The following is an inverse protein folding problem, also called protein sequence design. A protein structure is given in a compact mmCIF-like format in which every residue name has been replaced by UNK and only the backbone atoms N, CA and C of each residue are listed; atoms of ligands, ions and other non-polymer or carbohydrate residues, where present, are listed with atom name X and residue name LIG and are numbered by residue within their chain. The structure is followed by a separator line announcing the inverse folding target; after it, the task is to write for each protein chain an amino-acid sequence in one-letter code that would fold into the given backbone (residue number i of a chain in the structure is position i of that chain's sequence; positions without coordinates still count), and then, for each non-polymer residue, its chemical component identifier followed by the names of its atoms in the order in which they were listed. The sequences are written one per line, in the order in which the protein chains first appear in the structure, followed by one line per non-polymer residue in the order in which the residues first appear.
data_IF_794685762417
#
_entry.id   IF_794685762417
#
_cell.length_a   1.000
_cell.length_b   1.000
_cell.length_c   1.000
_cell.angle_alpha   90.00
_cell.angle_beta   90.00
_cell.angle_gamma   90.00
#
_symmetry.space_group_name_H-M   'P 1'
#
loop_
_entity.id
_entity.type
_entity.pdbx_description
1 polymer ?
#
# COMPACT_ATOMS: atom_id res chain seq x y z
N UNK A 1 52.13 -63.17 8.57
CA UNK A 1 51.83 -61.73 8.21
C UNK A 1 50.68 -61.40 8.44
N UNK A 2 50.88 -60.54 9.50
CA UNK A 2 49.27 -60.26 9.69
C UNK A 2 49.40 -59.07 9.93
N UNK A 3 48.49 -58.46 8.89
CA UNK A 3 47.98 -56.82 8.97
C UNK A 3 47.06 -56.39 9.72
N UNK A 4 47.36 -55.32 11.27
CA UNK A 4 47.00 -54.94 11.42
C UNK A 4 46.64 -53.68 10.97
N UNK A 5 44.33 -53.87 11.28
CA UNK A 5 43.93 -52.65 10.71
C UNK A 5 44.33 -51.54 11.75
N UNK A 6 44.13 -50.47 11.70
CA UNK A 6 44.40 -49.38 12.64
C UNK A 6 43.12 -48.68 12.94
N UNK A 7 42.96 -48.31 13.88
CA UNK A 7 41.36 -47.88 14.55
C UNK A 7 41.78 -45.91 14.51
N UNK A 8 40.95 -45.58 13.84
CA UNK A 8 41.20 -44.28 14.20
C UNK A 8 40.49 -43.86 15.14
N UNK A 9 40.94 -43.14 15.78
CA UNK A 9 41.38 -42.35 17.31
C UNK A 9 40.19 -41.31 17.08
N UNK A 10 38.90 -41.41 18.42
CA UNK A 10 37.79 -40.72 18.14
C UNK A 10 38.00 -39.54 18.53
N UNK A 11 37.84 -38.36 17.79
CA UNK A 11 37.96 -37.01 18.22
C UNK A 11 37.17 -36.63 19.13
N UNK A 12 37.76 -35.36 20.03
CA UNK A 12 36.77 -35.60 21.56
C UNK A 12 36.41 -34.41 20.81
N UNK A 13 34.93 -34.35 21.59
CA UNK A 13 33.92 -33.58 21.08
C UNK A 13 34.13 -31.95 22.02
N UNK A 14 34.66 -31.13 21.84
CA UNK A 14 34.34 -29.99 22.19
C UNK A 14 33.20 -29.81 23.70
N UNK A 15 33.23 -29.36 24.82
CA UNK A 15 32.65 -29.32 25.68
C UNK A 15 31.73 -27.98 25.10
N UNK A 16 30.04 -28.10 25.24
CA UNK A 16 28.83 -27.65 24.60
C UNK A 16 29.16 -25.69 25.52
N UNK A 17 29.57 -24.52 25.01
CA UNK A 17 29.62 -23.60 25.15
C UNK A 17 28.32 -23.07 26.23
N UNK A 18 28.85 -22.89 27.52
CA UNK A 18 28.10 -22.21 28.66
C UNK A 18 27.44 -21.16 28.11
N UNK A 19 26.08 -21.24 27.39
CA UNK A 19 25.09 -19.92 27.52
C UNK A 19 25.22 -19.40 28.58
N UNK A 20 25.54 -18.00 28.97
CA UNK A 20 25.33 -17.41 30.25
C UNK A 20 24.33 -16.93 30.23
N UNK A 21 23.49 -17.51 31.66
CA UNK A 21 22.15 -17.85 32.19
C UNK A 21 21.58 -16.86 32.27
N UNK A 22 20.83 -16.35 32.08
CA UNK A 22 20.06 -15.25 31.89
C UNK A 22 18.86 -14.75 33.06
N UNK A 23 19.28 -13.79 33.80
CA UNK A 23 18.75 -14.04 35.04
C UNK A 23 17.47 -13.85 34.64
N UNK A 24 16.47 -14.49 34.80
CA UNK A 24 15.25 -14.24 34.47
C UNK A 24 14.57 -12.77 35.51
N UNK A 25 14.79 -12.64 36.75
CA UNK A 25 14.24 -11.61 37.17
C UNK A 25 14.58 -10.16 36.31
N UNK A 26 15.70 -10.07 35.81
CA UNK A 26 16.50 -9.17 34.95
C UNK A 26 15.87 -8.93 33.98
N UNK A 27 15.59 -10.04 33.24
CA UNK A 27 14.33 -9.85 31.79
C UNK A 27 12.95 -9.07 32.55
N UNK A 28 12.56 -9.50 33.42
CA UNK A 28 10.77 -9.35 33.75
C UNK A 28 11.26 -8.11 34.27
N UNK A 29 12.08 -7.20 34.82
CA UNK A 29 11.82 -5.88 35.41
C UNK A 29 12.44 -4.85 34.29
N UNK A 30 13.50 -5.39 32.99
CA UNK A 30 13.34 -4.89 31.69
C UNK A 30 12.37 -4.97 30.91
N UNK A 31 11.77 -5.65 30.79
CA UNK A 31 9.83 -5.50 30.05
C UNK A 31 9.42 -4.90 30.92
N UNK A 32 8.89 -4.40 32.03
CA UNK A 32 8.45 -3.86 32.52
C UNK A 32 8.84 -2.66 32.05
N UNK A 33 10.31 -1.80 32.36
CA UNK A 33 10.58 -0.96 31.94
C UNK A 33 10.83 -0.40 30.97
N UNK A 34 10.51 -1.29 29.85
CA UNK A 34 10.09 -0.88 28.40
C UNK A 34 8.37 -0.88 28.21
N UNK A 35 7.75 -1.74 28.62
CA UNK A 35 6.23 -1.42 29.01
C UNK A 35 5.75 -0.18 29.39
N UNK A 36 6.04 0.25 30.60
CA UNK A 36 6.58 1.06 30.95
C UNK A 36 6.77 2.56 30.23
N UNK A 37 7.99 2.55 29.68
CA UNK A 37 8.71 3.37 28.65
C UNK A 37 7.71 3.91 27.22
N UNK A 38 7.08 2.72 26.94
CA UNK A 38 6.09 3.10 25.97
C UNK A 38 4.63 3.26 25.89
N UNK A 39 4.52 2.88 27.61
CA UNK A 39 2.99 3.41 27.62
C UNK A 39 3.02 4.84 28.17
N UNK A 40 4.09 5.20 29.39
CA UNK A 40 3.93 6.63 29.28
C UNK A 40 4.86 7.38 27.95
N UNK A 41 5.37 7.15 27.28
CA UNK A 41 5.64 7.80 26.06
C UNK A 41 4.33 8.24 25.06
N UNK A 42 3.50 7.11 25.07
CA UNK A 42 2.47 7.10 24.25
C UNK A 42 1.25 8.24 25.07
N UNK A 43 1.40 8.12 26.19
CA UNK A 43 0.79 8.77 26.83
C UNK A 43 1.27 10.22 27.45
N UNK A 44 2.40 10.41 27.33
CA UNK A 44 3.00 12.10 27.15
C UNK A 44 2.91 12.81 25.69
N UNK A 45 3.05 11.45 24.67
CA UNK A 45 3.26 11.95 23.41
C UNK A 45 1.16 12.59 22.67
N UNK A 46 0.22 12.16 23.56
CA UNK A 46 -1.16 11.72 23.57
C UNK A 46 -1.38 13.27 24.23
N UNK A 47 -0.83 13.23 25.18
CA UNK A 47 -1.16 14.81 26.09
C UNK A 47 -0.70 16.48 25.46
N UNK A 48 0.22 15.83 24.70
CA UNK A 48 0.64 17.39 23.47
C UNK A 48 0.19 17.34 22.37
N UNK A 49 -0.50 16.50 21.81
CA UNK A 49 -1.34 16.63 20.85
C UNK A 49 -3.10 16.29 21.47
N UNK A 50 -3.39 17.51 21.29
CA UNK A 50 -4.93 17.96 21.97
C UNK A 50 -5.93 16.77 21.54
N UNK A 51 -6.71 15.95 22.20
CA UNK A 51 -7.02 14.57 21.67
C UNK A 51 -8.25 14.73 21.63
N UNK A 52 -9.07 16.08 20.84
CA UNK A 52 -10.67 16.09 20.93
C UNK A 52 -10.64 16.87 19.69
N UNK A 53 -9.91 17.53 19.23
CA UNK A 53 -9.59 18.59 18.19
C UNK A 53 -9.12 17.46 17.11
N UNK A 54 -8.51 16.58 16.97
CA UNK A 54 -7.72 15.93 15.53
C UNK A 54 -8.46 15.12 14.98
N UNK A 55 -10.22 14.48 15.82
CA UNK A 55 -10.98 13.89 14.99
C UNK A 55 -11.34 14.41 13.97
N UNK A 56 -11.47 16.08 14.22
CA UNK A 56 -12.60 16.85 12.84
C UNK A 56 -12.08 17.28 12.28
N UNK A 57 -10.45 17.29 11.91
CA UNK A 57 -9.52 18.41 10.73
C UNK A 57 -9.18 16.94 9.81
N UNK A 58 -9.30 17.16 8.39
CA UNK A 58 -8.89 16.02 7.58
C UNK A 58 -7.55 15.97 7.61
N UNK A 59 -6.98 14.62 7.52
CA UNK A 59 -5.94 13.93 7.30
C UNK A 59 -5.20 14.71 6.50
N UNK A 60 -3.93 15.06 6.34
CA UNK A 60 -2.81 15.38 5.64
C UNK A 60 -2.08 14.05 4.86
N UNK A 61 -1.84 14.33 3.78
CA UNK A 61 -0.56 13.14 2.95
C UNK A 61 0.99 13.37 4.07
N UNK A 62 0.80 11.98 4.59
CA UNK A 62 2.07 11.73 4.98
C UNK A 62 2.71 11.44 4.75
N UNK A 63 4.15 11.68 4.57
CA UNK A 63 5.00 11.20 3.49
C UNK A 63 5.94 10.01 3.60
N UNK A 64 5.58 8.88 2.98
CA UNK A 64 6.14 7.78 2.88
C UNK A 64 7.52 7.65 3.57
N UNK A 65 7.50 6.50 4.45
CA UNK A 65 8.40 6.74 5.71
C UNK A 65 10.03 6.88 4.23
N UNK A 66 11.21 7.25 5.07
CA UNK A 66 13.07 7.32 4.57
C UNK A 66 12.41 6.92 2.98
N UNK A 67 12.50 8.46 2.28
CA UNK A 67 12.82 8.12 0.47
C UNK A 67 13.78 7.48 0.56
N UNK A 68 13.85 6.09 0.00
CA UNK A 68 14.38 5.51 -0.54
C UNK A 68 14.24 6.15 -2.04
N UNK A 69 15.35 7.04 -2.24
CA UNK A 69 15.52 7.80 -3.69
C UNK A 69 15.18 6.79 -4.47
N UNK A 70 14.54 6.93 -5.72
CA UNK A 70 14.76 6.01 -6.83
C UNK A 70 16.09 6.34 -7.67
N UNK A 71 16.82 5.48 -7.39
CA UNK A 71 18.57 5.67 -8.09
C UNK A 71 18.40 4.94 -9.69
N UNK A 72 18.00 5.95 -10.53
CA UNK A 72 18.20 5.64 -11.90
C UNK A 72 17.61 6.69 -12.97
N UNK A 73 17.88 6.97 -13.58
CA UNK A 73 17.74 8.17 -14.94
C UNK A 73 16.39 8.17 -15.62
N UNK A 74 16.15 6.72 -15.48
CA UNK A 74 14.66 6.62 -16.00
C UNK A 74 13.47 7.33 -15.40
N UNK A 75 13.12 8.24 -14.60
CA UNK A 75 12.59 8.77 -13.84
C UNK A 75 12.04 9.87 -13.88
N UNK A 76 12.82 10.57 -14.80
CA UNK A 76 12.12 12.08 -14.96
C UNK A 76 10.53 11.76 -16.07
N UNK A 77 9.53 12.29 -15.44
CA UNK A 77 8.42 11.95 -15.52
C UNK A 77 7.40 11.00 -14.96
N UNK A 78 7.80 10.43 -14.27
CA UNK A 78 7.18 9.12 -13.41
C UNK A 78 6.71 10.10 -11.69
N UNK A 79 5.48 9.61 -11.77
CA UNK A 79 4.98 10.58 -10.32
C UNK A 79 5.34 10.06 -9.11
N UNK A 80 5.29 10.29 -8.27
CA UNK A 80 5.37 9.78 -6.59
C UNK A 80 4.64 9.65 -5.77
N UNK A 81 4.46 8.92 -4.96
CA UNK A 81 3.74 8.24 -4.06
C UNK A 81 2.59 9.68 -3.18
N UNK A 82 3.50 10.61 -3.42
CA UNK A 82 3.10 12.10 -2.66
C UNK A 82 2.61 12.79 -3.85
N UNK A 83 3.10 12.92 -4.87
CA UNK A 83 2.22 13.80 -5.52
C UNK A 83 0.87 12.66 -6.12
N UNK A 84 0.87 11.25 -6.24
CA UNK A 84 -0.97 10.96 -6.17
C UNK A 84 -1.46 11.14 -4.37
N UNK A 85 -1.01 10.88 -3.53
CA UNK A 85 -1.92 11.19 -2.68
C UNK A 85 -2.69 12.57 -2.35
N UNK A 86 -1.62 13.60 -2.63
CA UNK A 86 -2.02 15.06 -2.66
C UNK A 86 -3.13 15.27 -4.26
N UNK A 87 -2.82 14.56 -5.17
CA UNK A 87 -3.54 14.77 -6.44
C UNK A 87 -5.28 14.21 -5.98
N UNK A 88 -5.34 12.78 -5.02
CA UNK A 88 -6.35 12.35 -4.41
C UNK A 88 -6.64 12.85 -3.28
N UNK A 89 -5.97 13.18 -2.08
CA UNK A 89 -6.46 13.75 -0.99
C UNK A 89 -7.41 15.37 -1.41
N UNK A 90 -8.16 15.67 -1.67
CA UNK A 90 -8.83 17.07 -2.19
C UNK A 90 -10.28 16.81 -1.25
N UNK A 91 -10.06 17.73 -0.96
CA UNK A 91 -11.42 18.83 -0.56
C UNK A 91 -12.74 17.91 -0.74
N UNK A 92 -12.61 18.16 -1.97
CA UNK A 92 -14.22 17.50 -2.58
C UNK A 92 -13.97 16.24 -2.98
N UNK A 93 -12.86 14.91 -2.45
CA UNK A 93 -13.48 13.61 -2.86
C UNK A 93 -14.29 13.11 -2.00
N UNK A 94 -14.72 13.68 -1.05
CA UNK A 94 -16.11 13.32 -0.47
C UNK A 94 -17.08 13.30 -1.06
N UNK A 95 -16.98 14.94 -1.79
CA UNK A 95 -18.53 14.91 -2.52
C UNK A 95 -18.52 13.96 -3.72
N UNK A 96 -17.16 13.79 -4.33
CA UNK A 96 -17.03 13.12 -5.14
C UNK A 96 -17.60 11.16 -5.07
N UNK A 97 -17.46 11.09 -4.04
CA UNK A 97 -18.13 9.72 -3.33
C UNK A 97 -19.41 9.62 -2.66
N UNK A 98 -19.99 10.49 -2.93
CA UNK A 98 -21.72 10.72 -2.34
C UNK A 98 -21.73 10.70 -0.81
N UNK A 99 -20.32 10.89 -0.03
CA UNK A 99 -20.65 11.29 1.16
C UNK A 99 -19.92 12.79 1.74
N UNK A 100 -20.58 13.86 1.20
CA UNK A 100 -20.08 14.85 1.44
C UNK A 100 -19.83 15.59 2.91
N UNK A 101 -20.62 15.14 4.11
CA UNK A 101 -20.40 15.43 5.33
C UNK A 101 -19.29 14.26 6.15
N UNK A 102 -18.51 13.37 5.29
CA UNK A 102 -17.33 12.73 5.49
C UNK A 102 -16.10 13.81 4.95
N UNK A 103 -14.73 13.44 5.86
CA UNK A 103 -13.68 13.74 5.52
C UNK A 103 -12.17 12.65 5.71
N UNK A 104 -11.36 12.62 4.82
CA UNK A 104 -10.43 12.19 5.16
C UNK A 104 -9.50 11.31 6.23
N UNK A 105 -9.98 10.30 7.07
CA UNK A 105 -9.60 10.12 8.22
C UNK A 105 -8.26 9.56 7.89
N UNK A 106 -7.55 8.81 6.89
CA UNK A 106 -6.05 8.61 6.88
C UNK A 106 -5.99 9.26 5.79
N UNK A 107 -4.37 9.98 4.94
CA UNK A 107 -4.00 9.61 3.84
C UNK A 107 -2.43 9.63 3.30
N UNK A 108 -2.13 9.17 2.96
CA UNK A 108 -0.40 8.47 3.06
C UNK A 108 -0.38 8.09 0.85
N UNK A 109 0.79 8.35 0.63
CA UNK A 109 1.40 7.89 -0.38
C UNK A 109 3.00 6.93 -0.15
N UNK A 110 2.81 5.91 -1.32
CA UNK A 110 4.10 5.11 -1.04
C UNK A 110 4.93 5.30 -2.76
N UNK A 111 6.10 5.38 -2.41
CA UNK A 111 6.99 4.90 -3.87
C UNK A 111 6.99 3.56 -3.86
N UNK A 112 6.45 2.46 -4.78
CA UNK A 112 7.19 1.30 -4.51
C UNK A 112 7.53 0.68 -6.33
N UNK A 113 8.21 -0.70 -5.96
CA UNK A 113 8.43 -1.00 -7.60
C UNK A 113 8.47 -2.33 -7.45
N UNK A 114 8.09 -2.92 -8.43
CA UNK A 114 8.00 -4.60 -8.53
C UNK A 114 9.25 -4.81 -10.02
N UNK A 115 10.07 -5.98 -9.37
CA UNK A 115 10.87 -6.58 -10.21
C UNK A 115 10.61 -7.84 -10.55
N UNK A 116 10.18 -8.28 -11.73
CA UNK A 116 9.70 -9.49 -12.30
C UNK A 116 10.94 -10.04 -12.41
N UNK A 117 10.87 -12.18 -12.07
CA UNK A 117 11.93 -12.34 -12.42
C UNK A 117 12.68 -12.40 -14.01
N UNK A 118 13.99 -12.14 -14.09
CA UNK A 118 14.71 -11.91 -15.30
C UNK A 118 14.51 -10.12 -15.96
N UNK A 119 13.95 -9.57 -14.99
CA UNK A 119 12.69 -8.30 -16.12
C UNK A 119 13.88 -7.32 -15.09
N UNK A 120 13.38 -6.22 -16.22
CA UNK A 120 13.46 -4.18 -15.37
C UNK A 120 13.32 -3.93 -14.18
N UNK A 121 13.01 -3.46 -13.04
CA UNK A 121 12.15 -2.76 -12.00
C UNK A 121 11.21 -2.04 -12.92
N UNK A 122 10.04 -2.08 -12.22
CA UNK A 122 8.82 -1.52 -12.30
C UNK A 122 8.78 -0.56 -11.56
N UNK A 123 8.64 1.02 -11.76
CA UNK A 123 7.94 2.02 -10.42
C UNK A 123 6.22 1.58 -10.58
N UNK A 124 5.78 1.41 -9.55
CA UNK A 124 4.33 1.26 -9.07
C UNK A 124 4.02 1.98 -8.07
N UNK A 125 4.15 3.65 -8.21
CA UNK A 125 4.07 4.56 -6.73
C UNK A 125 2.25 4.15 -6.81
N UNK A 126 1.92 4.54 -5.29
CA UNK A 126 0.47 4.70 -5.07
C UNK A 126 0.48 5.68 -3.75
N UNK A 127 -1.30 5.75 -4.05
CA UNK A 127 -1.68 6.63 -2.51
C UNK A 127 -3.16 5.90 -2.06
N UNK A 128 -3.16 6.11 -0.67
CA UNK A 128 -4.74 5.48 -0.83
C UNK A 128 -5.01 6.56 0.44
N UNK A 129 -6.32 6.99 0.93
CA UNK A 129 -7.18 7.56 1.21
C UNK A 129 -8.34 7.16 1.63
N UNK A 130 -8.33 6.99 3.28
CA UNK A 130 -9.66 6.71 3.73
C UNK A 130 -10.65 7.29 4.42
N UNK A 131 -11.60 7.29 4.15
CA UNK A 131 -12.69 8.06 4.90
C UNK A 131 -13.63 7.34 5.62
N UNK A 132 -15.03 7.35 6.57
CA UNK A 132 -15.40 6.76 7.35
C UNK A 132 -16.34 5.85 6.29
N UNK A 133 -16.71 5.75 5.14
CA UNK A 133 -17.58 4.91 4.34
C UNK A 133 -16.82 4.05 3.00
N UNK A 134 -15.61 4.96 2.26
CA UNK A 134 -14.80 4.58 1.39
C UNK A 134 -13.27 4.68 1.90
N UNK A 135 -12.85 3.76 1.30
CA UNK A 135 -11.63 3.44 1.20
C UNK A 135 -11.10 3.90 -0.70
N UNK A 136 -10.39 4.96 -0.76
CA UNK A 136 -9.63 5.01 -2.52
C UNK A 136 -8.30 4.92 -2.58
N UNK A 137 -8.14 4.32 -3.38
CA UNK A 137 -6.33 4.12 -3.83
C UNK A 137 -6.39 4.53 -5.56
N UNK A 138 -4.97 4.94 -5.76
CA UNK A 138 -4.74 6.19 -6.67
C UNK A 138 -3.19 4.92 -6.87
N UNK A 139 -2.83 4.67 -8.09
CA UNK A 139 -1.47 4.17 -8.35
C UNK A 139 -1.36 3.92 -10.15
N UNK A 140 0.17 4.24 -10.32
CA UNK A 140 0.44 4.21 -11.36
C UNK A 140 1.52 2.81 -11.71
N UNK A 141 1.15 2.70 -12.96
CA UNK A 141 2.48 1.23 -13.60
C UNK A 141 2.84 1.60 -14.59
N UNK A 142 4.20 1.83 -14.51
CA UNK A 142 5.18 2.25 -15.62
C UNK A 142 5.91 0.92 -16.50
N UNK A 143 4.79 0.23 -16.46
CA UNK A 143 5.10 -1.35 -17.36
C UNK A 143 4.66 -0.36 -18.86
N UNK A 144 5.14 -1.67 -19.62
CA UNK A 144 4.96 -1.38 -21.39
C UNK A 144 3.40 -1.96 -21.50
N UNK A 145 2.56 -2.52 -20.72
CA UNK A 145 1.22 -3.19 -20.56
C UNK A 145 0.34 -1.95 -21.15
N UNK A 146 -0.71 -2.29 -22.21
CA UNK A 146 -1.61 -1.34 -22.81
C UNK A 146 -2.50 -1.74 -22.11
N UNK A 147 -3.52 -0.92 -21.44
CA UNK A 147 -5.26 -1.59 -21.25
C UNK A 147 -5.90 -2.24 -22.19
N UNK A 148 -5.14 -2.06 -23.46
CA UNK A 148 -5.85 -3.35 -24.21
C UNK A 148 -5.92 -4.51 -24.35
N UNK A 149 -4.29 -4.83 -23.24
CA UNK A 149 -3.69 -5.65 -23.16
C UNK A 149 -4.25 -6.35 -22.08
N UNK A 150 -4.30 -5.20 -20.88
CA UNK A 150 -4.90 -5.73 -19.97
C UNK A 150 -6.62 -6.06 -19.78
N UNK A 151 -7.27 -5.29 -20.66
CA UNK A 151 -8.28 -6.07 -20.75
C UNK A 151 -8.87 -7.19 -21.30
N UNK A 152 -7.93 -7.79 -22.41
CA UNK A 152 -7.63 -8.80 -22.55
C UNK A 152 -7.41 -10.14 -21.62
N UNK A 153 -6.39 -10.06 -20.99
CA UNK A 153 -5.81 -10.36 -19.46
C UNK A 153 -7.00 -11.05 -18.99
N UNK A 154 -7.78 -9.80 -18.14
CA UNK A 154 -9.09 -10.11 -17.26
C UNK A 154 -10.35 -10.52 -18.27
N UNK A 155 -10.32 -10.50 -19.61
CA UNK A 155 -11.39 -11.61 -19.97
C UNK A 155 -12.91 -10.96 -20.14
N UNK A 156 -13.43 -11.39 -19.89
CA UNK A 156 -15.27 -11.59 -19.65
C UNK A 156 -15.88 -10.27 -18.47
N UNK A 157 -14.54 -10.07 -17.66
CA UNK A 157 -14.79 -9.66 -16.45
C UNK A 157 -14.45 -7.55 -16.22
N UNK A 158 -13.90 -7.85 -17.79
CA UNK A 158 -13.27 -6.24 -17.94
C UNK A 158 -14.26 -5.61 -18.86
N UNK A 159 -15.07 -4.49 -18.40
CA UNK A 159 -15.78 -3.56 -18.71
C UNK A 159 -14.86 -2.25 -19.92
N UNK A 160 -14.74 -2.36 -21.19
CA UNK A 160 -13.80 -1.63 -21.70
C UNK A 160 -15.52 -0.38 -21.74
N UNK A 161 -14.25 0.87 -21.31
CA UNK A 161 -14.86 2.45 -20.78
C UNK A 161 -13.82 3.16 -21.43
N UNK A 162 -14.27 4.88 -21.54
CA UNK A 162 -13.66 5.69 -21.86
C UNK A 162 -13.51 6.36 -20.80
N UNK A 163 -12.68 7.49 -20.06
CA UNK A 163 -12.35 8.53 -19.39
C UNK A 163 -11.60 9.62 -19.82
N UNK A 164 -12.45 10.73 -19.80
CA UNK A 164 -11.30 11.90 -20.26
C UNK A 164 -11.06 11.82 -21.80
N UNK A 165 -11.38 10.87 -22.27
CA UNK A 165 -10.85 10.20 -23.74
C UNK A 165 -9.70 9.32 -23.76
N UNK A 166 -9.73 8.56 -22.47
CA UNK A 166 -8.72 7.81 -22.84
C UNK A 166 -9.23 6.31 -22.81
N UNK A 167 -8.60 5.54 -23.08
CA UNK A 167 -9.18 3.75 -22.99
C UNK A 167 -9.26 3.80 -21.66
N UNK A 168 -9.90 3.06 -20.76
CA UNK A 168 -10.15 2.65 -19.65
C UNK A 168 -11.20 1.31 -19.38
N UNK A 169 -10.65 0.22 -18.59
CA UNK A 169 -11.07 -0.84 -18.32
C UNK A 169 -11.50 -1.01 -16.80
N UNK A 170 -12.94 -1.09 -16.88
CA UNK A 170 -13.57 -1.15 -15.33
C UNK A 170 -13.25 -2.75 -14.95
N UNK A 171 -13.29 -2.80 -13.56
CA UNK A 171 -13.64 -4.00 -13.65
C UNK A 171 -14.19 -4.75 -11.47
N UNK A 172 -14.09 -5.69 -11.40
CA UNK A 172 -14.34 -5.78 -10.02
C UNK A 172 -13.06 -6.44 -9.50
N UNK A 173 -12.58 -6.62 -8.19
CA UNK A 173 -11.04 -7.48 -7.45
C UNK A 173 -11.75 -7.62 -5.82
N UNK A 174 -11.35 -8.49 -5.32
CA UNK A 174 -11.04 -8.66 -3.67
C UNK A 174 -10.07 -8.00 -3.08
N UNK A 175 -10.55 -6.88 -2.40
CA UNK A 175 -9.66 -6.97 -1.30
C UNK A 175 -9.46 -7.90 -0.25
N UNK A 176 -8.19 -7.44 0.98
CA UNK A 176 -7.72 -8.33 1.55
C UNK A 176 -7.71 -7.32 2.83
N UNK A 177 -8.05 -8.23 4.26
CA UNK A 177 -8.28 -8.09 5.23
C UNK A 177 -7.01 -7.95 5.85
N UNK A 178 -6.12 -8.01 6.63
CA UNK A 178 -5.09 -8.05 7.57
C UNK A 178 -5.44 -7.54 8.74
N UNK A 179 -5.47 -8.58 9.51
CA UNK A 179 -5.38 -8.61 10.84
C UNK A 179 -4.40 -8.89 11.67
N UNK A 180 -3.83 -7.69 12.85
CA UNK A 180 -2.82 -8.02 13.57
C UNK A 180 -3.28 -8.30 15.26
N UNK A 181 -3.04 -9.51 15.54
CA UNK A 181 -3.60 -9.47 17.26
C UNK A 181 -2.14 -9.04 17.60
N UNK A 182 -2.31 -8.01 18.72
CA UNK A 182 -1.60 -7.17 19.71
C UNK A 182 -1.52 -8.35 20.83
N UNK A 183 -0.30 -8.80 21.02
CA UNK A 183 -0.06 -9.97 21.99
C UNK A 183 -0.11 -11.46 21.89
N UNK A 184 -0.43 -11.79 20.61
CA UNK A 184 0.28 -13.15 19.95
C UNK A 184 1.18 -13.52 18.97
N UNK A 185 1.39 -12.49 18.17
CA UNK A 185 2.11 -12.78 16.84
C UNK A 185 1.73 -13.41 15.69
N UNK A 186 0.10 -13.54 15.74
CA UNK A 186 -0.16 -14.18 14.38
C UNK A 186 -1.21 -12.90 13.72
N UNK A 187 -0.59 -12.95 12.25
CA UNK A 187 -1.30 -11.84 11.19
C UNK A 187 -2.38 -13.07 10.80
N UNK A 188 -3.85 -12.76 10.83
CA UNK A 188 -4.63 -12.99 9.84
C UNK A 188 -5.04 -12.43 8.77
N UNK A 189 -5.04 -13.12 7.75
CA UNK A 189 -5.24 -12.38 5.91
C UNK A 189 -7.03 -12.93 6.29
N UNK A 190 -8.03 -11.90 5.78
CA UNK A 190 -9.58 -12.31 4.93
C UNK A 190 -9.51 -11.33 3.79
N UNK A 191 -10.29 -12.56 3.48
CA UNK A 191 -11.20 -11.60 2.59
C UNK A 191 -11.95 -10.02 2.51
N UNK A 192 -11.30 -9.32 1.97
CA UNK A 192 -11.82 -7.87 2.45
C UNK A 192 -13.66 -7.75 1.50
N UNK A 193 -13.69 -6.45 1.25
CA UNK A 193 -15.10 -6.13 0.59
C UNK A 193 -14.52 -6.34 -0.81
N UNK A 194 -15.37 -6.13 -2.00
CA UNK A 194 -15.67 -6.03 -3.24
C UNK A 194 -14.86 -4.76 -3.21
N UNK A 195 -13.50 -4.63 -4.07
CA UNK A 195 -13.16 -3.36 -4.91
C UNK A 195 -13.93 -3.27 -6.27
N UNK A 196 -13.89 -1.62 -6.20
CA UNK A 196 -14.64 -1.12 -8.14
C UNK A 196 -12.93 -1.03 -8.06
N UNK A 197 -12.65 -1.18 -9.81
CA UNK A 197 -11.36 -0.74 -10.18
C UNK A 197 -11.46 -0.28 -11.41
N UNK A 198 -10.48 0.94 -11.86
CA UNK A 198 -10.48 1.68 -13.41
C UNK A 198 -9.35 1.84 -13.32
N UNK A 199 -8.69 0.86 -14.46
CA UNK A 199 -7.80 1.19 -15.30
C UNK A 199 -7.34 1.98 -16.31
N UNK A 200 -6.78 2.97 -16.64
CA UNK A 200 -7.11 4.38 -17.62
C UNK A 200 -5.64 4.23 -17.94
N UNK A 201 -5.15 4.10 -19.48
CA UNK A 201 -4.27 4.64 -20.35
C UNK A 201 -3.62 5.83 -20.02
N UNK A 202 -2.68 6.57 -19.78
CA UNK A 202 -2.04 7.55 -19.84
C UNK A 202 -1.74 8.47 -20.45
N UNK A 203 -2.33 7.98 -21.82
CA UNK A 203 -2.68 9.06 -23.16
C UNK A 203 -4.09 8.10 -24.07
N UNK A 204 -4.02 9.18 -24.92
CA UNK A 204 -5.12 9.10 -26.14
C UNK A 204 -4.92 7.20 -26.96
N UNK A 205 -3.17 7.42 -27.02
CA UNK A 205 -2.94 6.16 -27.90
C UNK A 205 -2.80 5.09 -27.22
N UNK A 206 -2.76 5.08 -26.14
CA UNK A 206 -2.91 3.80 -25.18
C UNK A 206 -1.10 2.83 -25.18
N UNK A 207 -0.56 3.91 -25.29
CA UNK A 207 1.53 4.03 -24.91
C UNK A 207 1.68 2.77 -24.45
N UNK A 208 1.27 2.42 -23.42
CA UNK A 208 1.74 1.47 -21.86
C UNK A 208 1.60 1.61 -21.20
N UNK A 209 1.95 1.46 -20.05
CA UNK A 209 1.74 1.69 -18.54
C UNK A 209 0.14 2.04 -18.90
N UNK A 210 -0.31 2.77 -17.09
CA UNK A 210 -1.65 2.89 -16.64
C UNK A 210 -1.75 3.94 -15.35
N UNK A 211 -2.99 4.12 -14.81
CA UNK A 211 -3.24 4.95 -14.09
C UNK A 211 -4.19 4.06 -13.22
N UNK A 212 -4.43 3.80 -12.05
CA UNK A 212 -5.63 2.88 -12.03
C UNK A 212 -5.99 3.23 -10.54
N UNK A 213 -7.40 3.97 -10.40
CA UNK A 213 -8.46 4.01 -9.14
C UNK A 213 -9.09 3.10 -8.86
N UNK A 214 -8.98 2.80 -7.44
CA UNK A 214 -9.72 1.53 -6.77
C UNK A 214 -10.53 2.30 -5.64
N UNK A 215 -11.77 1.83 -5.56
CA UNK A 215 -12.95 2.32 -4.56
C UNK A 215 -13.36 1.06 -3.87
N UNK A 216 -13.36 0.81 -2.82
CA UNK A 216 -13.79 -0.09 -1.80
C UNK A 216 -14.92 0.59 -0.59
N UNK A 217 -15.73 -0.08 0.08
CA UNK A 217 -16.54 0.44 0.94
C UNK A 217 -16.09 -0.62 2.48
N UNK A 218 -15.98 0.27 3.11
CA UNK A 218 -15.10 -0.48 4.32
C UNK A 218 -16.76 -0.86 5.31
N UNK A 219 -17.92 -0.63 5.06
CA UNK A 219 -18.79 -1.44 5.67
C UNK A 219 -19.16 -2.88 4.44
N UNK A 220 -18.14 -3.10 3.61
CA UNK A 220 -18.68 -4.39 3.17
C UNK A 220 -19.84 -4.60 1.70
N UNK A 221 -20.07 -3.44 2.05
CA UNK A 221 -20.85 -3.07 0.48
C UNK A 221 -19.94 -2.95 -0.65
N UNK A 222 -21.20 -2.68 -1.72
CA UNK A 222 -20.47 -2.55 -3.54
C UNK A 222 -20.28 -0.89 -3.59
N UNK A 223 -19.21 -0.78 -4.08
CA UNK A 223 -19.08 0.63 -4.35
C UNK A 223 -19.65 0.43 -5.43
N UNK A 224 -20.04 2.12 -5.67
CA UNK A 224 -21.03 2.68 -6.83
C UNK A 224 -20.10 2.91 -8.13
N UNK A 225 -20.21 2.39 -9.36
CA UNK A 225 -19.00 2.68 -10.48
C UNK A 225 -19.42 4.33 -11.20
N UNK A 226 -20.39 4.85 -10.59
CA UNK A 226 -20.42 6.27 -10.78
C UNK A 226 -19.61 7.41 -9.87
N UNK A 227 -19.60 6.49 -8.57
CA UNK A 227 -18.57 7.45 -7.92
C UNK A 227 -17.20 7.25 -8.53
N UNK A 228 -17.05 6.20 -8.35
CA UNK A 228 -15.66 5.75 -9.48
C UNK A 228 -14.74 6.47 -10.45
N UNK A 229 -16.27 6.26 -11.26
CA UNK A 229 -16.17 7.27 -13.02
C UNK A 229 -15.83 8.89 -12.26
N UNK A 230 -16.99 9.59 -11.34
CA UNK A 230 -16.78 10.58 -10.80
C UNK A 230 -15.05 10.99 -10.52
N UNK A 231 -14.81 10.22 -9.24
CA UNK A 231 -13.13 10.43 -8.86
C UNK A 231 -12.35 10.13 -9.77
N UNK A 232 -12.53 9.19 -11.06
CA UNK A 232 -11.62 9.15 -12.08
C UNK A 232 -11.33 10.15 -12.97
N UNK A 233 -12.06 10.86 -12.90
CA UNK A 233 -12.45 12.63 -14.33
C UNK A 233 -11.85 13.58 -13.26
N UNK A 234 -12.09 13.24 -12.47
CA UNK A 234 -11.81 14.45 -11.76
C UNK A 234 -10.15 14.81 -11.21
N UNK A 235 -9.32 13.10 -10.66
CA UNK A 235 -8.20 13.23 -10.68
C UNK A 235 -7.33 13.13 -11.25
N UNK A 236 -7.19 12.07 -12.13
CA UNK A 236 -6.40 12.03 -12.87
C UNK A 236 -5.90 13.27 -13.97
N UNK A 237 -7.04 13.95 -14.50
CA UNK A 237 -6.58 14.83 -15.49
C UNK A 237 -5.03 16.31 -14.67
N UNK A 238 -5.05 15.80 -13.47
CA UNK A 238 -4.59 16.65 -12.61
C UNK A 238 -3.12 16.14 -12.21
N UNK A 239 -3.19 14.72 -12.65
CA UNK A 239 -1.68 14.49 -12.35
C UNK A 239 -0.63 14.43 -13.32
N UNK A 240 0.60 15.02 -13.25
CA UNK A 240 1.86 14.70 -13.72
C UNK A 240 1.88 14.00 -14.84
N UNK A 241 1.93 14.16 -16.30
CA UNK A 241 2.44 12.93 -17.16
C UNK A 241 1.03 12.35 -17.71
N UNK A 242 -0.64 13.29 -17.20
CA UNK A 242 -1.61 13.17 -17.79
C UNK A 242 -1.52 13.77 -19.25
N UNK A 243 -1.79 13.16 -20.38
CA UNK A 243 -1.56 13.74 -21.66
C UNK A 243 -2.87 14.19 -22.03
N UNK A 244 -3.77 15.79 -22.05
CA UNK A 244 -4.91 15.47 -22.76
C UNK A 244 -5.19 14.68 -23.64
N UNK A 245 -6.31 14.14 -24.28
CA UNK A 245 -7.05 13.77 -25.40
C UNK A 245 -7.16 15.16 -26.05
#
# INVERSE_FOLDING_TARGET
MGDRLAVPERAQAAPPDEEPEMNWGAQVLLALALCGALAGGLWYLGRGSGGEQAADRPASCSPSGKKKALKGPAQAGHVTGDQLCRALNRADLPTLLGTPAEHAQTAYGNDSSVKPAGGTEIDTPGATVDLTTYSVQLSASYDRMTVDQFARLEGPRAERKTVAGHRAVLYSDQTFKIGFQLGGGKTTTAPGGIARTLVVAPDAEDSGGSYEVAVWRQDGGLPDDAALLRVAERVLPALPGWNPA
#
